data_IF_531076938506
#
_entry.id   IF_531076938506
#
_cell.length_a   1.000
_cell.length_b   1.000
_cell.length_c   1.000
_cell.angle_alpha   90.00
_cell.angle_beta   90.00
_cell.angle_gamma   90.00
#
_symmetry.space_group_name_H-M   'P 1'
#
loop_
_entity.id
_entity.type
_entity.pdbx_description
1 polymer ?
#
# COMPACT_ATOMS: atom_id res chain seq x y z
N UNK A 1 2.99 3.25 -24.25
CA UNK A 1 2.55 1.89 -23.40
C UNK A 1 1.26 1.40 -23.01
N UNK A 2 1.15 0.24 -23.35
CA UNK A 2 -0.02 -0.16 -23.52
C UNK A 2 -0.92 -0.65 -21.77
N UNK A 3 -1.65 -0.49 -21.34
CA UNK A 3 -2.00 -1.01 -20.02
C UNK A 3 -1.92 -2.32 -19.51
N UNK A 4 -1.37 -3.19 -18.95
CA UNK A 4 -1.76 -4.49 -18.69
C UNK A 4 -2.69 -4.86 -17.29
N UNK A 5 -3.12 -6.17 -17.17
CA UNK A 5 -3.97 -6.33 -16.08
C UNK A 5 -3.34 -7.59 -15.54
N UNK A 6 -3.04 -6.73 -13.99
CA UNK A 6 -2.71 -7.32 -12.22
C UNK A 6 -3.99 -7.50 -11.61
N UNK A 7 -2.79 -8.82 -10.46
CA UNK A 7 -3.78 -8.79 -9.35
C UNK A 7 -3.00 -8.26 -8.13
N UNK A 8 -3.38 -7.88 -7.41
CA UNK A 8 -2.65 -7.30 -5.89
C UNK A 8 -3.61 -8.25 -4.82
N UNK A 9 -2.09 -9.00 -4.35
CA UNK A 9 -2.44 -10.12 -3.42
C UNK A 9 -1.85 -9.35 -1.99
N UNK A 10 -2.51 -9.18 -1.23
CA UNK A 10 -2.00 -8.52 0.15
C UNK A 10 -2.20 -9.37 1.40
N UNK A 11 -2.36 -10.53 0.93
CA UNK A 11 -2.89 -12.32 2.19
C UNK A 11 -4.37 -12.17 2.50
N UNK A 12 -4.75 -10.94 2.59
CA UNK A 12 -6.55 -11.09 2.65
C UNK A 12 -7.28 -10.95 1.52
N UNK A 13 -6.82 -10.19 0.53
CA UNK A 13 -7.74 -10.09 -0.58
C UNK A 13 -7.10 -10.29 -1.70
N UNK A 14 -7.32 -10.88 -2.93
CA UNK A 14 -7.05 -10.51 -4.50
C UNK A 14 -7.73 -9.45 -5.36
N UNK A 15 -7.29 -8.23 -5.51
CA UNK A 15 -7.85 -7.10 -6.30
C UNK A 15 -7.03 -7.04 -8.05
N UNK A 16 -8.08 -7.43 -8.64
CA UNK A 16 -7.55 -7.53 -9.88
C UNK A 16 -7.72 -5.56 -10.18
N UNK A 17 -6.85 -4.99 -10.83
CA UNK A 17 -6.17 -3.76 -11.27
C UNK A 17 -5.29 -3.73 -12.62
N UNK A 18 -5.69 -2.47 -13.74
CA UNK A 18 -5.16 -2.05 -15.01
C UNK A 18 -3.77 -1.42 -14.02
N UNK A 19 -3.17 -1.70 -15.02
CA UNK A 19 -1.86 -0.57 -15.02
C UNK A 19 -0.68 -0.68 -16.42
N UNK A 20 0.76 -0.04 -15.98
CA UNK A 20 1.34 -0.18 -16.85
C UNK A 20 2.54 -0.76 -16.60
N UNK A 21 2.79 -0.56 -15.20
CA UNK A 21 4.23 -1.39 -14.41
C UNK A 21 3.37 -2.05 -13.34
N UNK A 22 4.20 -2.44 -12.49
CA UNK A 22 3.62 -3.31 -11.42
C UNK A 22 4.53 -2.65 -10.23
N UNK A 23 5.67 -2.15 -10.08
CA UNK A 23 5.52 -1.10 -9.34
C UNK A 23 4.89 0.18 -9.22
N UNK A 24 4.27 0.72 -10.08
CA UNK A 24 3.02 1.47 -10.12
C UNK A 24 2.07 1.48 -9.69
N UNK A 25 1.68 -0.08 -9.98
CA UNK A 25 0.32 -0.43 -9.63
C UNK A 25 0.35 -0.53 -7.54
N UNK A 26 1.75 -1.21 -7.28
CA UNK A 26 1.51 -1.29 -6.02
C UNK A 26 1.88 0.51 -5.27
N UNK A 27 2.33 1.36 -5.66
CA UNK A 27 2.50 2.31 -5.24
C UNK A 27 1.30 2.94 -4.69
N UNK A 28 0.59 3.14 -6.00
CA UNK A 28 -0.71 3.07 -6.44
C UNK A 28 -1.56 2.70 -5.25
N UNK A 29 -1.55 1.53 -5.15
CA UNK A 29 -2.91 0.62 -3.60
C UNK A 29 -2.31 1.18 -2.90
N UNK A 30 -0.88 1.17 -2.28
CA UNK A 30 -0.58 1.79 -0.79
C UNK A 30 -0.72 3.07 -0.61
N UNK A 31 -0.51 4.26 -1.56
CA UNK A 31 -0.56 5.38 -1.53
C UNK A 31 -2.37 5.38 -1.08
N UNK A 32 -3.27 4.79 -1.70
CA UNK A 32 -4.93 4.89 -1.65
C UNK A 32 -4.65 4.03 -0.13
N UNK A 33 -4.38 3.32 0.38
CA UNK A 33 -4.22 2.60 1.90
C UNK A 33 -3.58 3.83 2.75
N UNK A 34 -2.64 4.77 2.71
CA UNK A 34 -2.32 5.74 3.15
C UNK A 34 -3.30 6.97 3.57
N UNK A 35 -4.07 7.64 2.16
CA UNK A 35 -4.83 8.93 2.27
C UNK A 35 -6.30 8.06 2.92
N UNK A 36 -6.45 6.90 3.12
CA UNK A 36 -7.92 6.77 4.41
C UNK A 36 -6.91 6.87 6.08
N UNK A 37 -5.87 6.80 5.84
CA UNK A 37 -5.39 7.35 6.97
C UNK A 37 -5.43 8.64 7.46
N UNK A 38 -5.07 9.65 6.11
CA UNK A 38 -4.52 10.79 6.25
C UNK A 38 -6.02 11.67 6.61
N UNK A 39 -7.39 10.98 6.23
CA UNK A 39 -8.73 11.68 6.64
C UNK A 39 -9.23 11.37 8.52
N UNK A 40 -8.63 10.31 8.66
CA UNK A 40 -9.08 10.20 10.01
C UNK A 40 -8.66 11.06 11.19
N UNK A 41 -9.14 11.50 11.60
CA UNK A 41 -9.36 12.41 13.16
C UNK A 41 -9.28 12.08 14.34
N UNK A 42 -9.85 10.41 14.80
CA UNK A 42 -9.93 9.59 15.53
C UNK A 42 -8.89 9.22 16.11
N UNK A 43 -7.89 9.19 16.89
CA UNK A 43 -6.53 8.60 17.41
C UNK A 43 -6.73 6.75 17.22
N UNK A 44 -8.06 6.39 18.56
CA UNK A 44 -7.98 5.02 18.12
C UNK A 44 -8.23 4.36 16.73
N UNK A 45 -8.82 5.10 15.80
CA UNK A 45 -8.88 4.61 14.63
C UNK A 45 -8.18 4.44 13.44
N UNK A 46 -6.83 5.57 14.21
CA UNK A 46 -5.54 5.72 12.88
C UNK A 46 -4.88 4.50 13.86
N UNK A 47 -4.99 4.04 15.08
CA UNK A 47 -3.83 2.62 15.31
C UNK A 47 -4.60 1.02 14.63
N UNK A 48 -6.11 1.40 14.53
CA UNK A 48 -6.77 0.21 14.06
C UNK A 48 -6.31 0.00 12.53
N UNK A 49 -6.66 1.15 11.60
CA UNK A 49 -6.41 0.88 10.41
C UNK A 49 -4.54 1.12 10.24
N UNK A 50 -3.37 1.41 10.95
CA UNK A 50 -2.17 1.22 11.20
C UNK A 50 -2.51 0.12 11.07
N UNK A 51 -2.81 -1.34 12.17
CA UNK A 51 -2.52 -2.28 12.14
C UNK A 51 -3.09 -3.20 11.25
N UNK A 52 -4.05 -2.15 10.41
CA UNK A 52 -4.31 -3.60 9.19
C UNK A 52 -3.80 -3.04 7.82
N UNK A 53 -2.84 -2.30 8.32
CA UNK A 53 -2.01 -2.03 6.67
C UNK A 53 -1.32 -3.44 6.35
N UNK A 54 -1.18 -3.60 5.02
CA UNK A 54 0.00 -4.25 4.87
C UNK A 54 0.71 -4.11 4.93
N UNK A 55 1.98 -5.27 5.59
CA UNK A 55 3.09 -5.20 5.81
C UNK A 55 3.64 -5.89 4.45
N UNK A 56 3.02 -6.68 3.45
CA UNK A 56 3.93 -7.51 2.25
C UNK A 56 2.59 -7.60 1.12
N UNK A 57 2.74 -7.32 0.16
CA UNK A 57 2.14 -7.16 -1.42
C UNK A 57 2.32 -8.37 -2.06
N UNK A 58 2.18 -8.65 -3.15
CA UNK A 58 2.24 -9.65 -4.15
C UNK A 58 1.43 -8.71 -5.35
N UNK A 59 2.34 -9.15 -6.42
CA UNK A 59 1.72 -8.49 -7.60
C UNK A 59 1.68 -9.66 -8.49
N UNK A 60 0.38 -9.74 -9.05
CA UNK A 60 0.43 -10.78 -9.98
C UNK A 60 0.30 -10.14 -11.48
N UNK A 61 0.85 -10.38 -12.46
CA UNK A 61 0.59 -10.02 -13.68
C UNK A 61 1.19 -11.21 -14.74
N UNK A 62 0.54 -11.26 -15.95
CA UNK A 62 0.74 -12.24 -17.14
C UNK A 62 1.61 -13.07 -17.07
N UNK A 63 3.36 -12.39 -16.78
CA UNK A 63 4.60 -12.94 -16.84
C UNK A 63 5.29 -12.37 -15.82
N UNK A 64 4.59 -11.84 -14.71
CA UNK A 64 5.31 -10.87 -14.02
C UNK A 64 5.24 -11.31 -12.39
N UNK A 65 5.12 -11.82 -11.31
CA UNK A 65 5.13 -11.78 -10.05
C UNK A 65 6.29 -11.40 -9.43
N UNK A 66 5.91 -10.68 -8.57
CA UNK A 66 6.50 -9.17 -7.78
C UNK A 66 6.00 -9.42 -6.18
N UNK A 67 7.47 -9.34 -5.52
CA UNK A 67 6.51 -9.43 -3.90
C UNK A 67 7.58 -8.36 -3.41
N UNK A 68 6.53 -7.69 -2.67
CA UNK A 68 7.00 -6.45 -1.82
C UNK A 68 6.64 -6.14 -0.59
N UNK A 69 7.76 -6.08 0.21
CA UNK A 69 8.12 -5.57 1.50
C UNK A 69 7.87 -4.25 2.01
N UNK A 70 6.95 -4.17 2.51
CA UNK A 70 6.27 -2.52 2.86
C UNK A 70 6.30 -2.44 4.46
N UNK A 71 7.37 -1.15 4.87
CA UNK A 71 7.72 -0.88 5.82
C UNK A 71 6.62 0.53 6.38
N UNK A 72 6.04 0.94 6.92
CA UNK A 72 5.72 1.88 7.07
C UNK A 72 5.93 2.77 8.64
N UNK A 73 5.87 4.12 8.34
CA UNK A 73 6.95 4.63 9.00
C UNK A 73 5.66 6.11 9.87
N UNK A 74 5.92 5.99 10.72
CA UNK A 74 5.03 7.24 11.79
C UNK A 74 5.80 8.26 11.45
N UNK A 75 5.71 9.32 10.62
CA UNK A 75 6.65 10.44 10.84
C UNK A 75 5.97 11.97 11.30
N UNK A 76 4.76 11.61 11.87
CA UNK A 76 4.09 12.87 12.45
C UNK A 76 3.47 12.46 14.07
N UNK A 77 4.72 13.09 14.61
CA UNK A 77 4.01 13.63 16.23
C UNK A 77 3.42 14.30 17.56
N UNK A 78 3.22 15.30 16.23
CA UNK A 78 2.66 17.05 16.76
C UNK A 78 1.21 17.01 16.28
N UNK A 79 0.51 18.08 16.36
CA UNK A 79 -0.93 18.73 15.89
C UNK A 79 -1.71 17.90 14.62
N UNK A 80 -1.14 16.94 14.05
CA UNK A 80 -1.76 16.24 13.21
C UNK A 80 -0.82 15.02 12.89
N UNK A 81 -1.35 14.40 14.07
CA UNK A 81 -0.67 13.08 14.35
C UNK A 81 -0.75 11.55 13.00
N UNK A 82 -1.76 12.35 12.26
CA UNK A 82 -2.40 11.64 11.27
C UNK A 82 -1.49 11.98 9.71
N UNK A 83 -0.84 12.68 9.66
CA UNK A 83 -0.41 13.76 8.45
C UNK A 83 0.44 12.89 7.80
N UNK A 84 1.67 12.21 8.69
CA UNK A 84 2.66 11.91 7.94
C UNK A 84 3.00 9.88 7.78
N UNK A 85 2.11 9.31 7.20
CA UNK A 85 2.78 7.97 7.02
C UNK A 85 3.48 7.78 6.20
N UNK A 86 4.56 7.49 5.86
CA UNK A 86 5.43 7.60 5.34
C UNK A 86 5.78 5.53 4.45
N UNK A 87 5.58 5.50 3.54
CA UNK A 87 6.16 3.87 3.12
C UNK A 87 7.16 4.02 2.26
N UNK A 88 8.02 2.37 2.67
CA UNK A 88 9.48 2.67 2.11
C UNK A 88 8.93 0.91 1.48
N UNK A 89 8.93 0.49 0.07
CA UNK A 89 9.20 -0.53 -0.25
C UNK A 89 10.29 -1.27 -1.55
N UNK A 90 10.28 -2.26 -0.80
CA UNK A 90 11.56 -3.31 -0.86
C UNK A 90 11.18 -4.60 -1.98
N UNK A 91 11.77 -4.62 -3.04
CA UNK A 91 11.26 -5.72 -3.65
C UNK A 91 11.88 -6.93 -3.28
N UNK A 92 11.70 -7.70 -2.96
CA UNK A 92 12.00 -9.08 -2.44
C UNK A 92 12.15 -10.29 -3.32
N UNK A 93 11.28 -10.40 -4.34
CA UNK A 93 11.59 -11.29 -5.75
C UNK A 93 10.66 -10.70 -7.19
#
# INVERSE_FOLDING_TARGET
MTKRQFIIDNGKEKIPVEGHEHKNVAIKYLMKRRRSLLMTKNPQKVEELFTQLPSKIKIIGKQVTKTYDIKWERIGTEEFSGARFVFTLQEVS
#
